data_IF_365188107254
#
_entry.id   IF_365188107254
#
_cell.length_a   1.000
_cell.length_b   1.000
_cell.length_c   1.000
_cell.angle_alpha   90.00
_cell.angle_beta   90.00
_cell.angle_gamma   90.00
#
_symmetry.space_group_name_H-M   'P 1'
#
loop_
_entity.id
_entity.type
_entity.pdbx_description
1 polymer ?
#
# COMPACT_ATOMS: atom_id res chain seq x y z
N UNK A 1 9.82 -1.97 -0.44
CA UNK A 1 9.36 -1.84 -1.42
C UNK A 1 9.83 -1.54 -2.95
N UNK A 2 11.40 -1.24 -2.94
CA UNK A 2 12.17 -1.25 -4.27
C UNK A 2 12.52 -2.45 -4.77
N UNK A 3 12.71 -3.68 -4.11
CA UNK A 3 12.69 -4.69 -4.38
C UNK A 3 11.71 -5.65 -4.67
N UNK A 4 10.27 -5.52 -4.51
CA UNK A 4 8.94 -5.59 -5.04
C UNK A 4 8.70 -4.98 -6.16
N UNK A 5 8.99 -3.63 -6.01
CA UNK A 5 8.78 -3.31 -7.92
C UNK A 5 9.70 -3.32 -8.73
N UNK A 6 11.14 -3.81 -8.56
CA UNK A 6 11.94 -4.44 -9.13
C UNK A 6 12.06 -5.80 -9.96
N UNK A 7 11.58 -5.95 -8.55
CA UNK A 7 11.23 -7.86 -9.22
C UNK A 7 9.75 -8.34 -9.72
N UNK A 8 8.60 -7.05 -10.25
CA UNK A 8 7.75 -7.56 -10.68
C UNK A 8 7.35 -8.09 -11.90
N UNK A 9 8.52 -7.41 -12.90
CA UNK A 9 8.49 -8.32 -14.52
C UNK A 9 7.34 -8.34 -14.93
N UNK A 10 6.84 -7.09 -15.46
CA UNK A 10 5.62 -7.00 -16.03
C UNK A 10 6.17 -5.61 -17.09
N UNK A 11 7.06 -5.44 -17.67
CA UNK A 11 7.36 -5.03 -18.39
C UNK A 11 6.91 -3.28 -18.49
N UNK A 12 7.08 -3.10 -17.31
CA UNK A 12 6.93 -2.20 -17.15
C UNK A 12 7.83 -0.88 -16.82
N UNK A 13 7.90 0.37 -17.91
CA UNK A 13 9.31 1.12 -17.71
C UNK A 13 9.57 2.31 -16.68
N UNK A 14 8.44 2.24 -15.79
CA UNK A 14 8.47 3.42 -14.50
C UNK A 14 8.84 1.97 -13.15
N UNK A 15 9.09 1.23 -13.43
CA UNK A 15 9.75 0.20 -12.49
C UNK A 15 11.36 -0.08 -12.85
N UNK A 16 11.94 1.73 -12.35
CA UNK A 16 13.47 1.66 -12.11
C UNK A 16 13.43 2.14 -11.06
N UNK A 17 15.13 2.42 -10.16
CA UNK A 17 15.35 2.80 -8.73
C UNK A 17 14.67 4.26 -8.74
N UNK A 18 15.33 5.27 -9.54
CA UNK A 18 14.56 6.83 -9.86
C UNK A 18 13.51 7.42 -9.76
N UNK A 19 12.50 5.97 -10.92
CA UNK A 19 11.01 6.33 -10.40
C UNK A 19 10.49 5.93 -9.50
N UNK A 20 10.85 4.81 -8.93
CA UNK A 20 10.41 4.24 -7.48
C UNK A 20 10.05 5.31 -6.72
N UNK A 21 11.48 5.96 -6.58
CA UNK A 21 12.18 6.74 -5.52
C UNK A 21 11.26 8.12 -5.26
N UNK A 22 10.93 8.61 -6.75
CA UNK A 22 9.92 9.25 -6.93
C UNK A 22 8.48 9.05 -6.79
N UNK A 23 8.28 8.19 -6.71
CA UNK A 23 7.03 7.66 -6.80
C UNK A 23 7.03 7.60 -4.97
N UNK A 24 7.53 7.00 -4.45
CA UNK A 24 7.45 6.97 -2.67
C UNK A 24 7.53 8.53 -2.10
N UNK A 25 8.44 9.42 -2.85
CA UNK A 25 8.25 11.00 -2.69
C UNK A 25 7.08 11.43 -2.37
N UNK A 26 6.76 11.09 -3.52
CA UNK A 26 5.00 11.59 -3.78
C UNK A 26 3.88 11.12 -3.02
N UNK A 27 4.51 9.80 -2.93
CA UNK A 27 2.91 9.02 -2.17
C UNK A 27 2.89 9.81 -0.78
N UNK A 28 3.81 10.16 0.25
CA UNK A 28 4.06 10.73 1.72
C UNK A 28 3.99 12.28 1.34
N UNK A 29 4.04 12.64 0.19
CA UNK A 29 3.61 14.38 0.50
C UNK A 29 2.21 14.52 -0.29
N UNK A 30 1.99 13.42 -0.93
CA UNK A 30 0.35 13.77 -1.18
C UNK A 30 -0.17 12.73 -0.83
N UNK A 31 -0.09 11.57 -0.56
CA UNK A 31 -1.27 10.45 -0.67
C UNK A 31 -1.10 9.95 1.50
N UNK A 32 0.15 10.47 1.61
CA UNK A 32 -0.21 10.15 3.14
C UNK A 32 -1.19 11.38 4.36
N UNK A 33 -1.20 12.83 3.25
CA UNK A 33 -2.38 13.41 4.14
C UNK A 33 -3.65 13.04 3.85
N UNK A 34 -4.09 12.22 2.73
CA UNK A 34 -5.34 11.70 2.38
C UNK A 34 -5.58 10.62 3.21
N UNK A 35 -4.92 10.07 3.63
CA UNK A 35 -5.17 8.99 4.73
C UNK A 35 -5.65 9.33 6.06
N UNK A 36 -4.46 9.82 6.35
CA UNK A 36 -4.32 10.85 8.00
C UNK A 36 -5.80 11.97 7.77
N UNK A 37 -6.18 12.18 6.47
CA UNK A 37 -7.82 13.03 6.98
C UNK A 37 -8.73 11.78 7.07
N UNK A 38 -8.74 10.22 6.34
CA UNK A 38 -9.42 9.50 6.70
C UNK A 38 -9.82 8.58 7.36
N UNK A 39 -8.53 8.82 7.95
CA UNK A 39 -8.15 8.15 9.50
C UNK A 39 -8.69 8.88 10.88
N UNK A 40 -8.48 10.04 10.28
CA UNK A 40 -9.14 11.19 11.38
C UNK A 40 -10.81 11.13 11.52
N UNK A 41 -11.58 10.74 10.93
CA UNK A 41 -12.80 10.57 10.35
C UNK A 41 -13.37 8.76 10.67
N UNK A 42 -12.34 8.07 10.98
CA UNK A 42 -12.68 6.84 11.69
C UNK A 42 -13.04 5.94 10.80
N UNK A 43 -12.60 6.35 8.94
CA UNK A 43 -12.56 5.50 8.37
C UNK A 43 -11.61 4.76 7.74
N UNK A 44 -10.48 5.05 7.89
CA UNK A 44 -9.74 3.57 7.46
C UNK A 44 -9.24 2.77 8.51
N UNK A 45 -8.79 1.55 7.96
CA UNK A 45 -8.42 0.55 8.15
C UNK A 45 -7.50 0.16 7.94
N UNK A 46 -6.00 0.05 8.56
CA UNK A 46 -4.76 -0.72 8.45
C UNK A 46 -4.55 -1.82 8.53
N UNK A 47 -3.52 -2.70 7.69
CA UNK A 47 -2.93 -3.47 7.52
C UNK A 47 -2.09 -3.85 7.49
N UNK A 48 -1.26 -4.45 7.74
CA UNK A 48 0.30 -5.08 7.55
C UNK A 48 0.64 -6.02 6.43
N UNK A 49 1.13 -5.37 5.32
CA UNK A 49 1.29 -5.96 3.59
C UNK A 49 3.19 -6.24 3.79
N UNK A 50 3.27 -6.55 5.14
CA UNK A 50 4.58 -7.20 4.72
C UNK A 50 4.43 -8.55 5.28
N UNK A 51 3.40 -9.25 5.50
CA UNK A 51 3.36 -10.32 6.14
C UNK A 51 3.44 -10.70 4.58
N UNK A 52 3.36 -12.66 3.60
CA UNK A 52 2.60 -13.13 2.99
C UNK A 52 1.49 -13.06 2.61
N UNK A 53 1.81 -12.81 1.13
CA UNK A 53 -0.02 -12.45 0.63
C UNK A 53 -1.08 -13.16 1.23
N UNK A 54 -1.14 -14.78 1.23
CA UNK A 54 -2.16 -15.17 1.99
C UNK A 54 -2.84 -15.04 3.30
N UNK A 55 -1.57 -14.51 4.54
CA UNK A 55 -1.96 -13.90 6.08
C UNK A 55 -2.35 -12.17 5.38
N UNK A 56 -1.99 -11.57 4.61
CA UNK A 56 -2.31 -10.39 4.48
C UNK A 56 -4.20 -10.33 3.75
N UNK A 57 -4.25 -11.27 3.15
CA UNK A 57 -6.05 -11.46 2.68
C UNK A 57 -6.23 -12.06 4.12
N UNK A 58 -5.96 -12.93 4.72
CA UNK A 58 -6.94 -13.15 6.11
C UNK A 58 -6.81 -11.53 6.80
N UNK A 59 -6.17 -10.91 6.71
CA UNK A 59 -6.11 -9.81 7.84
C UNK A 59 -7.21 -8.75 7.61
N UNK A 60 -7.35 -9.19 5.67
CA UNK A 60 -8.34 -8.40 4.51
C UNK A 60 -9.59 -8.86 5.15
N UNK A 61 -9.87 -9.97 5.38
CA UNK A 61 -11.30 -10.60 5.23
C UNK A 61 -11.70 -10.57 6.42
N UNK A 62 -11.18 -10.15 7.74
CA UNK A 62 -11.39 -10.27 9.01
C UNK A 62 -12.51 -8.52 9.20
N UNK A 63 -11.78 -7.81 8.44
CA UNK A 63 -12.54 -6.37 8.59
C UNK A 63 -13.79 -6.73 7.69
N UNK A 64 -13.68 -7.52 6.70
CA UNK A 64 -15.03 -7.30 6.27
C UNK A 64 -15.94 -8.10 6.80
N UNK A 65 -15.23 -9.08 7.66
CA UNK A 65 -16.80 -10.55 8.34
C UNK A 65 -17.56 -9.25 9.20
N UNK A 66 -17.31 -8.24 9.42
CA UNK A 66 -18.01 -7.75 10.78
C UNK A 66 -18.89 -6.00 9.75
N UNK A 67 -19.08 -6.32 8.70
CA UNK A 67 -19.59 -5.13 7.66
C UNK A 67 -20.89 -5.35 7.71
N UNK A 68 -22.02 -5.87 7.91
CA UNK A 68 -23.36 -6.51 7.87
C UNK A 68 -23.93 -4.83 7.48
#
# INVERSE_FOLDING_TARGET
MERRLLGRNQGRSDDNIETIRKRLKVFVESSLPVIEYYESKGMVKKIDATKPAPEVFEDVKAIFTHMA
#
